data_IF_741763716076
#
_entry.id   IF_741763716076
#
_cell.length_a   1.000
_cell.length_b   1.000
_cell.length_c   1.000
_cell.angle_alpha   90.00
_cell.angle_beta   90.00
_cell.angle_gamma   90.00
#
_symmetry.space_group_name_H-M   'P 1'
#
loop_
_entity.id
_entity.type
_entity.pdbx_description
1 polymer ?
#
# COMPACT_ATOMS: atom_id res chain seq x y z
N UNK A 1 26.95 -2.26 6.53
CA UNK A 1 25.67 -2.52 5.83
C UNK A 1 24.65 -2.42 6.44
N UNK A 2 24.16 -1.55 6.49
CA UNK A 2 22.22 -2.07 7.38
C UNK A 2 22.18 -3.44 7.16
N UNK A 3 21.61 -3.84 8.46
CA UNK A 3 20.66 -5.31 7.75
C UNK A 3 19.58 -4.92 7.79
N UNK A 4 19.04 -5.56 6.69
CA UNK A 4 17.55 -5.24 6.15
C UNK A 4 16.45 -6.04 6.95
N UNK A 5 15.79 -5.30 7.19
CA UNK A 5 14.64 -6.05 7.59
C UNK A 5 14.01 -7.00 6.58
N UNK A 6 13.90 -8.75 6.60
CA UNK A 6 14.08 -9.22 5.79
C UNK A 6 12.29 -9.46 6.05
N UNK A 7 11.19 -9.87 5.44
CA UNK A 7 10.06 -9.76 5.00
C UNK A 7 9.53 -11.31 5.31
N UNK A 8 8.79 -11.23 6.69
CA UNK A 8 9.01 -12.47 7.74
C UNK A 8 7.30 -12.93 7.06
N UNK A 9 6.93 -14.41 7.14
CA UNK A 9 5.78 -14.69 6.71
C UNK A 9 4.33 -14.51 8.15
N UNK A 10 3.54 -14.46 7.78
CA UNK A 10 2.36 -13.59 9.00
C UNK A 10 2.51 -12.64 9.81
N UNK A 11 3.45 -12.06 9.29
CA UNK A 11 3.75 -10.28 9.50
C UNK A 11 3.08 -9.48 8.51
N UNK A 12 2.71 -8.87 9.53
CA UNK A 12 1.95 -7.34 8.88
C UNK A 12 3.06 -5.92 8.78
N UNK A 13 2.91 -5.35 7.33
CA UNK A 13 3.73 -4.22 7.02
C UNK A 13 3.16 -3.30 6.19
N UNK A 14 3.58 -1.86 6.79
CA UNK A 14 3.50 -1.18 5.96
C UNK A 14 4.49 -0.75 5.15
N UNK A 15 3.97 -0.89 3.71
CA UNK A 15 5.14 -0.64 2.80
C UNK A 15 4.95 0.42 1.69
N UNK A 16 5.98 1.40 1.52
CA UNK A 16 6.12 2.69 0.85
C UNK A 16 7.39 2.88 0.24
N UNK A 17 6.99 3.98 -1.17
CA UNK A 17 7.89 4.01 -2.14
C UNK A 17 7.62 5.65 -2.44
N UNK A 18 8.43 6.02 -2.73
CA UNK A 18 8.47 7.44 -3.75
C UNK A 18 9.32 7.38 -5.01
N UNK A 19 8.69 8.41 -5.93
CA UNK A 19 8.87 8.75 -6.82
C UNK A 19 10.76 9.20 -6.57
N UNK A 20 11.82 8.83 -7.26
CA UNK A 20 13.01 9.54 -7.34
C UNK A 20 13.33 10.71 -7.65
N UNK A 21 14.02 11.45 -7.17
CA UNK A 21 13.94 12.70 -7.44
C UNK A 21 13.20 13.58 -7.05
N UNK A 22 12.25 13.12 -6.28
CA UNK A 22 10.56 13.72 -6.34
C UNK A 22 9.90 13.97 -7.13
N UNK A 23 9.54 13.04 -8.44
CA UNK A 23 9.55 12.80 -9.90
C UNK A 23 7.96 12.56 -8.90
N UNK A 24 6.77 12.58 -10.21
CA UNK A 24 5.61 12.09 -10.37
C UNK A 24 5.71 10.36 -10.00
N UNK A 25 5.13 9.71 -9.80
CA UNK A 25 5.11 7.78 -10.32
C UNK A 25 4.02 7.92 -10.84
N UNK A 26 2.43 8.79 -10.89
CA UNK A 26 1.84 8.48 -11.88
C UNK A 26 0.76 9.77 -12.20
N UNK A 27 1.26 10.10 -13.72
CA UNK A 27 0.77 11.32 -14.35
C UNK A 27 -0.34 11.30 -14.54
N UNK A 28 -1.08 9.95 -14.90
CA UNK A 28 -3.03 9.67 -15.40
C UNK A 28 -2.79 8.72 -14.61
N UNK A 29 -4.67 8.67 -15.18
CA UNK A 29 -5.42 8.13 -14.60
C UNK A 29 -5.17 5.85 -14.67
N UNK A 30 -4.54 6.06 -16.29
CA UNK A 30 -4.77 4.65 -16.15
C UNK A 30 -2.91 3.82 -15.65
N UNK A 31 -2.20 5.01 -15.26
CA UNK A 31 -0.75 4.71 -14.29
C UNK A 31 -1.48 4.19 -13.13
N UNK A 32 -2.37 4.62 -12.50
CA UNK A 32 -2.56 3.76 -11.63
C UNK A 32 -3.32 2.53 -11.18
N UNK A 33 -4.49 2.17 -12.48
CA UNK A 33 -5.03 0.91 -12.77
C UNK A 33 -3.84 0.33 -12.65
N UNK A 34 -2.80 0.88 -13.91
CA UNK A 34 -2.00 -0.87 -14.17
C UNK A 34 -0.85 -0.90 -12.74
N UNK A 35 -0.75 0.05 -11.86
CA UNK A 35 0.24 -0.28 -10.75
C UNK A 35 -0.63 -1.33 -9.83
N UNK A 36 -2.07 -1.20 -9.93
CA UNK A 36 -3.05 -2.06 -9.23
C UNK A 36 -2.68 -3.26 -9.38
N UNK A 37 -3.07 -3.32 -11.10
CA UNK A 37 -2.78 -4.34 -12.26
C UNK A 37 -1.34 -5.31 -11.65
N UNK A 38 -0.74 -4.61 -11.24
CA UNK A 38 1.13 -5.33 -11.11
C UNK A 38 0.49 -5.36 -9.71
N UNK A 39 0.26 -5.07 -8.39
CA UNK A 39 0.23 -5.34 -7.70
C UNK A 39 -0.86 -6.69 -7.19
N UNK A 40 -2.04 -6.73 -8.28
CA UNK A 40 -2.63 -8.23 -8.47
C UNK A 40 -1.66 -9.22 -9.01
N UNK A 41 -0.64 -8.84 -9.66
CA UNK A 41 -0.04 -9.64 -10.56
C UNK A 41 0.93 -10.64 -9.64
N UNK A 42 1.18 -9.54 -8.94
CA UNK A 42 2.87 -10.06 -7.91
C UNK A 42 2.63 -10.25 -6.53
N UNK A 43 1.93 -9.56 -5.96
CA UNK A 43 1.33 -9.52 -4.48
C UNK A 43 0.53 -10.80 -3.81
N UNK A 44 -0.60 -11.41 -4.42
CA UNK A 44 -1.64 -11.76 -4.46
C UNK A 44 -1.44 -13.48 -3.91
N UNK A 45 0.35 -13.86 -4.43
CA UNK A 45 0.51 -14.67 -4.39
C UNK A 45 1.33 -15.29 -3.15
N UNK A 46 1.74 -14.20 -2.33
CA UNK A 46 2.09 -14.20 -0.94
C UNK A 46 2.14 -12.85 -0.30
N UNK A 47 0.52 -12.05 -0.32
CA UNK A 47 0.52 -11.46 0.58
C UNK A 47 -1.27 -11.24 0.41
N UNK A 48 -1.49 -11.18 1.80
CA UNK A 48 -2.97 -10.20 1.65
C UNK A 48 -3.07 -9.02 1.80
N UNK A 49 -3.73 -8.13 0.95
CA UNK A 49 -3.58 -6.54 0.99
C UNK A 49 -4.77 -5.84 2.01
N UNK A 50 -4.27 -5.54 3.10
CA UNK A 50 -6.12 -4.77 4.24
C UNK A 50 -5.86 -3.15 3.58
N UNK A 51 -5.31 -2.62 2.68
CA UNK A 51 -5.03 -0.46 2.32
C UNK A 51 -4.19 -0.43 1.47
N UNK A 52 -4.55 0.33 0.45
CA UNK A 52 -3.70 1.25 -0.24
C UNK A 52 -3.62 2.62 -0.58
N UNK A 53 -2.93 3.54 -0.69
CA UNK A 53 -3.45 4.85 -1.11
C UNK A 53 -2.14 5.21 -2.31
N UNK A 54 -2.69 5.44 -3.33
CA UNK A 54 -1.47 5.79 -4.64
C UNK A 54 -1.49 7.33 -4.64
N UNK A 55 -0.86 8.15 -4.37
CA UNK A 55 -0.23 9.77 -4.57
C UNK A 55 0.34 9.83 -5.76
N UNK A 56 0.78 11.03 -6.13
CA UNK A 56 0.81 11.74 -7.20
C UNK A 56 2.42 11.08 -7.33
N UNK A 57 3.45 11.43 -6.04
CA UNK A 57 4.70 11.06 -6.51
C UNK A 57 5.04 9.99 -5.12
N UNK A 58 4.12 9.03 -4.34
CA UNK A 58 4.51 8.05 -3.56
C UNK A 58 3.22 7.23 -3.63
N UNK A 59 3.50 6.01 -2.57
CA UNK A 59 2.24 5.18 -2.40
C UNK A 59 2.76 4.70 -1.06
N UNK A 60 1.21 3.98 -0.41
CA UNK A 60 1.17 3.45 0.55
C UNK A 60 0.44 1.68 0.53
N UNK A 61 1.12 0.89 1.10
CA UNK A 61 0.26 -0.31 1.12
C UNK A 61 0.51 -1.15 2.63
N UNK A 62 -0.73 -1.50 3.15
CA UNK A 62 -0.82 -1.96 4.29
C UNK A 62 -1.44 -3.28 3.80
N UNK A 63 0.04 -4.31 3.75
CA UNK A 63 -0.47 -6.10 3.55
C UNK A 63 0.30 -7.00 4.97
N UNK A 64 -0.63 -8.09 4.78
CA UNK A 64 0.19 -9.21 5.81
C UNK A 64 1.06 -10.35 4.81
N UNK A 65 2.17 -10.53 4.43
CA UNK A 65 2.81 -11.73 4.40
C UNK A 65 1.91 -12.62 4.84
N UNK A 66 1.59 -13.67 3.69
CA UNK A 66 0.78 -14.96 3.52
C UNK A 66 1.63 -15.61 5.04
N UNK A 67 0.98 -17.34 5.51
CA UNK A 67 1.69 -17.84 6.56
C UNK A 67 2.57 -18.46 5.54
N UNK A 68 3.57 -19.46 5.68
CA UNK A 68 4.64 -20.16 5.14
C UNK A 68 3.40 -21.55 4.53
N UNK A 69 2.83 -22.01 5.40
CA UNK A 69 1.47 -22.92 4.76
C UNK A 69 0.57 -22.44 3.55
N UNK A 70 0.65 -21.14 3.21
CA UNK A 70 -0.01 -20.70 2.32
C UNK A 70 0.87 -20.11 1.33
N UNK A 71 1.81 -19.90 1.23
CA UNK A 71 2.80 -19.64 0.53
C UNK A 71 3.08 -20.41 -0.31
N UNK A 72 3.79 -20.26 -1.52
CA UNK A 72 4.33 -21.48 -2.30
C UNK A 72 5.71 -21.39 -2.04
N UNK A 73 6.13 -23.16 -2.24
CA UNK A 73 6.97 -23.50 -1.34
C UNK A 73 8.24 -23.11 -2.10
N UNK A 74 8.25 -22.19 -3.73
CA UNK A 74 9.15 -20.89 -4.12
C UNK A 74 9.63 -19.97 -3.28
N UNK A 75 8.44 -19.62 -2.02
CA UNK A 75 9.16 -18.63 -1.35
C UNK A 75 9.11 -19.18 0.40
N UNK A 76 9.48 -20.26 0.41
CA UNK A 76 9.90 -21.03 1.74
C UNK A 76 10.74 -20.76 2.38
N UNK A 77 12.11 -20.27 1.37
CA UNK A 77 13.86 -20.05 1.17
C UNK A 77 13.82 -18.44 1.42
N UNK A 78 14.90 -18.02 2.19
CA UNK A 78 15.19 -16.80 2.60
C UNK A 78 15.22 -15.97 1.52
N UNK A 79 14.56 -14.28 1.83
CA UNK A 79 14.84 -13.45 0.79
C UNK A 79 13.91 -13.51 -0.99
N UNK A 80 13.42 -14.85 -0.45
CA UNK A 80 12.21 -14.43 -1.63
C UNK A 80 11.04 -13.73 -1.68
N UNK A 81 11.10 -13.24 -0.73
CA UNK A 81 9.84 -12.23 -0.47
C UNK A 81 9.90 -11.15 -0.82
N UNK A 82 11.12 -10.26 -0.76
CA UNK A 82 11.58 -9.08 -1.99
C UNK A 82 11.20 -9.18 -3.53
N UNK A 83 11.22 -10.56 -3.87
CA UNK A 83 11.50 -10.51 -5.36
C UNK A 83 9.73 -10.42 -5.91
N UNK A 84 9.13 -10.38 -6.04
CA UNK A 84 7.79 -9.95 -6.48
C UNK A 84 7.35 -8.73 -6.38
N UNK A 85 7.77 -8.20 -5.19
CA UNK A 85 7.99 -6.02 -4.86
C UNK A 85 8.79 -5.94 -6.29
N UNK A 86 10.18 -6.24 -6.33
CA UNK A 86 11.23 -6.24 -7.07
C UNK A 86 10.17 -6.08 -8.57
N UNK A 87 9.84 -7.59 -9.10
CA UNK A 87 9.08 -7.46 -10.22
C UNK A 87 7.93 -6.23 -10.22
N UNK A 88 6.76 -6.20 -9.26
CA UNK A 88 6.11 -5.43 -9.62
C UNK A 88 6.93 -3.61 -10.08
N UNK A 89 7.79 -3.17 -8.96
CA UNK A 89 8.06 -1.93 -9.22
C UNK A 89 9.40 -1.70 -10.93
N UNK A 90 10.02 -2.90 -11.17
CA UNK A 90 10.27 -2.95 -12.38
C UNK A 90 9.88 -3.22 -13.39
N UNK A 91 8.58 -3.78 -13.75
CA UNK A 91 7.35 -3.75 -14.61
C UNK A 91 6.92 -2.36 -14.74
N UNK A 92 6.57 -1.69 -13.68
CA UNK A 92 6.35 -0.51 -13.62
C UNK A 92 6.90 0.67 -14.40
N UNK A 93 8.34 0.57 -13.44
CA UNK A 93 8.93 1.58 -14.40
C UNK A 93 9.69 1.40 -15.98
N UNK A 94 9.48 0.35 -16.09
CA UNK A 94 9.41 -0.14 -17.76
C UNK A 94 8.58 -0.02 -18.82
N UNK A 95 7.23 0.01 -18.06
CA UNK A 95 6.13 0.75 -18.47
C UNK A 95 5.85 2.43 -18.45
N UNK A 96 6.03 2.55 -17.29
CA UNK A 96 6.38 4.30 -17.36
C UNK A 96 8.01 4.72 -18.37
N UNK A 97 8.73 4.33 -18.20
CA UNK A 97 9.83 4.68 -18.62
C UNK A 97 8.97 4.47 -20.45
N UNK A 98 9.05 3.86 -20.96
CA UNK A 98 8.52 3.22 -22.28
C UNK A 98 7.52 4.36 -22.64
N UNK A 99 6.76 4.59 -21.92
CA UNK A 99 5.31 5.50 -22.88
C UNK A 99 5.58 6.96 -22.39
N UNK A 100 6.19 6.78 -21.44
CA UNK A 100 6.77 8.91 -21.74
C UNK A 100 8.18 8.64 -21.72
N UNK A 101 9.12 8.13 -22.50
CA UNK A 101 9.97 8.32 -23.29
C UNK A 101 11.19 8.89 -22.43
N UNK A 102 11.13 8.24 -20.86
CA UNK A 102 12.10 8.07 -19.77
C UNK A 102 12.93 7.29 -19.78
N UNK A 103 14.18 7.35 -18.68
CA UNK A 103 15.12 6.48 -18.88
C UNK A 103 15.00 6.28 -17.39
N UNK A 104 16.22 5.43 -16.82
CA UNK A 104 16.56 5.53 -15.62
C UNK A 104 15.20 4.63 -14.49
N UNK A 105 15.61 5.22 -13.06
CA UNK A 105 15.29 4.59 -12.13
C UNK A 105 14.20 5.44 -11.56
N UNK A 106 12.69 4.80 -11.75
CA UNK A 106 11.34 5.97 -11.32
C UNK A 106 11.13 6.11 -9.86
N UNK A 107 11.48 4.59 -9.28
CA UNK A 107 11.77 5.07 -7.71
C UNK A 107 12.97 4.86 -6.64
N UNK A 108 12.94 5.49 -5.64
CA UNK A 108 14.14 5.82 -4.78
C UNK A 108 14.51 3.97 -4.81
N UNK A 109 15.52 3.75 -4.69
CA UNK A 109 16.65 2.23 -4.70
C UNK A 109 16.15 1.31 -3.75
N UNK A 110 15.29 1.61 -2.69
CA UNK A 110 14.16 0.42 -1.89
C UNK A 110 13.54 1.20 -1.42
N UNK A 111 12.33 0.20 -1.38
CA UNK A 111 10.85 -0.05 -0.29
C UNK A 111 11.25 0.41 0.51
N UNK A 112 10.68 1.35 1.42
CA UNK A 112 10.32 1.26 2.74
C UNK A 112 9.59 0.04 3.48
N UNK A 113 9.76 -0.35 4.72
CA UNK A 113 8.60 -1.92 5.48
C UNK A 113 9.06 -1.58 6.53
N UNK A 114 8.07 -1.16 7.21
CA UNK A 114 7.81 -0.69 8.85
C UNK A 114 7.16 -2.31 9.11
N UNK A 115 7.52 -2.94 10.14
CA UNK A 115 6.71 -4.03 10.56
C UNK A 115 5.87 -3.41 11.71
N UNK A 116 4.62 -4.13 11.56
CA UNK A 116 3.29 -3.83 12.18
C UNK A 116 3.20 -4.75 13.22
N UNK A 117 3.48 -4.52 14.52
CA UNK A 117 3.69 -4.90 15.60
C UNK A 117 2.70 -5.68 16.37
N UNK A 118 1.70 -4.80 16.20
CA UNK A 118 0.05 -5.53 17.20
C UNK A 118 -0.98 -4.43 15.99
N UNK A 119 -2.13 -4.45 16.67
CA UNK A 119 -3.75 -4.25 16.15
C UNK A 119 -3.68 -2.99 16.03
N UNK A 120 -3.45 -2.47 17.16
CA UNK A 120 -3.70 -1.15 17.14
C UNK A 120 -2.89 -0.11 16.32
N UNK A 121 -1.52 -0.47 16.19
CA UNK A 121 -0.68 -0.20 14.86
C UNK A 121 -1.01 -0.08 13.73
N UNK A 122 -1.86 -1.43 13.00
CA UNK A 122 -2.49 -1.79 12.27
C UNK A 122 -3.64 -0.61 11.81
N UNK A 123 -4.79 -0.91 12.40
CA UNK A 123 -5.69 0.63 12.64
C UNK A 123 -4.99 1.85 12.70
N UNK A 124 -4.14 2.18 13.42
CA UNK A 124 -3.59 3.56 12.81
C UNK A 124 -2.85 3.82 11.45
N UNK A 125 -2.09 2.79 10.88
CA UNK A 125 -2.06 2.81 9.62
C UNK A 125 -2.95 2.23 8.48
N UNK A 126 -3.58 2.08 8.83
CA UNK A 126 -4.64 1.77 7.85
C UNK A 126 -5.67 3.45 7.65
N UNK A 127 -5.80 3.70 8.68
CA UNK A 127 -6.61 5.04 9.01
C UNK A 127 -5.84 6.41 8.50
N UNK A 128 -3.91 6.82 8.16
CA UNK A 128 -3.09 7.22 8.16
C UNK A 128 -3.44 7.12 6.49
N UNK A 129 -2.98 6.00 5.97
CA UNK A 129 -2.75 5.77 4.66
C UNK A 129 -4.06 6.64 3.94
N UNK A 130 -5.33 6.32 4.61
CA UNK A 130 -6.40 6.91 3.29
C UNK A 130 -6.43 8.56 4.04
N UNK A 131 -6.33 8.92 4.88
CA UNK A 131 -6.30 10.14 5.39
C UNK A 131 -4.86 11.11 4.40
N UNK A 132 -4.13 10.33 4.27
CA UNK A 132 -2.82 11.14 3.63
C UNK A 132 -3.13 11.75 2.07
N UNK A 133 -4.05 11.69 1.14
CA UNK A 133 -4.54 12.55 0.27
C UNK A 133 -4.62 13.98 0.87
N UNK A 134 -5.53 14.04 1.84
CA UNK A 134 -5.70 15.18 3.09
C UNK A 134 -4.36 15.96 3.42
N UNK A 135 -3.71 15.28 4.15
CA UNK A 135 -2.39 15.29 4.75
C UNK A 135 -1.58 16.16 3.65
N UNK A 136 -1.13 15.50 2.39
CA UNK A 136 -0.51 15.88 1.73
C UNK A 136 -1.28 17.31 0.54
N UNK A 137 -2.52 17.96 0.72
CA UNK A 137 -3.22 18.15 0.13
C UNK A 137 -3.59 17.96 -1.17
N UNK A 138 -3.31 16.59 -1.56
CA UNK A 138 -4.13 15.96 -2.93
C UNK A 138 -5.51 16.10 -3.04
N UNK A 139 -6.33 16.58 -2.10
CA UNK A 139 -7.57 16.27 -2.35
C UNK A 139 -8.56 16.97 -0.29
N UNK A 140 -9.42 18.11 -0.79
CA UNK A 140 -10.18 18.09 0.69
C UNK A 140 -10.66 17.22 1.49
N UNK A 141 -10.80 16.01 0.69
CA UNK A 141 -12.00 14.89 1.26
C UNK A 141 -11.16 13.79 0.85
N UNK A 142 -10.72 12.71 1.81
CA UNK A 142 -9.99 11.94 1.43
C UNK A 142 -11.27 10.74 1.03
N UNK A 143 -12.16 10.47 1.62
CA UNK A 143 -13.33 9.58 1.16
C UNK A 143 -13.69 10.11 -0.24
N UNK A 144 -13.46 10.93 -1.52
CA UNK A 144 -13.68 11.40 -2.37
C UNK A 144 -12.47 10.53 -3.28
N UNK A 145 -11.17 10.87 -2.94
CA UNK A 145 -9.96 10.32 -3.40
C UNK A 145 -9.98 9.19 -4.03
N UNK A 146 -9.64 8.76 -5.15
CA UNK A 146 -10.48 7.89 -6.06
C UNK A 146 -8.74 6.68 -6.33
N UNK A 147 -7.91 7.19 -5.85
CA UNK A 147 -6.44 5.92 -5.75
C UNK A 147 -6.57 5.62 -4.26
N UNK A 148 -7.31 5.84 -3.52
CA UNK A 148 -7.35 4.84 -2.18
C UNK A 148 -8.20 3.92 -2.08
N UNK A 149 -7.86 2.65 -1.33
CA UNK A 149 -8.73 1.67 -0.85
C UNK A 149 -9.94 2.38 -0.31
N UNK A 150 -9.91 3.50 0.55
CA UNK A 150 -11.14 3.68 1.17
C UNK A 150 -12.73 3.43 0.78
N UNK A 151 -12.49 3.88 -0.57
CA UNK A 151 -14.13 3.39 -1.34
C UNK A 151 -14.38 2.31 -1.50
N UNK A 152 -13.36 1.17 -1.80
CA UNK A 152 -13.23 0.15 -2.26
C UNK A 152 -13.73 -0.75 -1.13
N UNK A 153 -13.15 -0.54 0.34
CA UNK A 153 -13.46 -0.68 1.97
C UNK A 153 -14.96 -0.93 2.10
N UNK A 154 -15.49 0.66 1.98
CA UNK A 154 -17.38 0.42 2.10
C UNK A 154 -17.92 0.20 0.97
N UNK A 155 -17.80 -0.10 -0.27
CA UNK A 155 -18.79 -0.30 -1.43
C UNK A 155 -18.74 -1.95 -1.15
N UNK A 156 -19.98 -2.01 -1.84
CA UNK A 156 -20.61 -3.89 -1.82
C UNK A 156 -19.64 -4.51 -2.97
N UNK A 157 -19.11 -3.58 -3.85
CA UNK A 157 -18.10 -4.03 -4.88
C UNK A 157 -17.36 -5.35 -4.50
N UNK A 158 -16.84 -6.52 -5.30
CA UNK A 158 -16.00 -7.18 -5.25
C UNK A 158 -14.43 -6.38 -4.98
N UNK A 159 -13.42 -6.92 -4.56
CA UNK A 159 -12.27 -6.59 -4.21
C UNK A 159 -11.69 -7.62 -3.65
N UNK A 160 -9.92 -7.07 -4.12
CA UNK A 160 -9.05 -7.99 -3.59
C UNK A 160 -8.52 -7.61 -2.24
N UNK A 161 -9.09 -6.53 -1.48
CA UNK A 161 -8.99 -6.19 -0.14
C UNK A 161 -9.41 -7.47 0.72
N UNK A 162 -8.47 -7.37 2.11
CA UNK A 162 -9.06 -8.68 2.87
C UNK A 162 -10.29 -7.51 3.69
N UNK A 163 -11.17 -6.71 3.42
CA UNK A 163 -12.32 -6.21 3.45
C UNK A 163 -12.76 -6.72 4.91
N UNK A 164 -13.50 -7.75 4.78
CA UNK A 164 -13.99 -8.40 6.14
C UNK A 164 -13.11 -8.32 7.35
N UNK A 165 -12.02 -8.70 6.94
CA UNK A 165 -11.02 -8.83 8.22
C UNK A 165 -10.80 -6.92 8.36
N UNK A 166 -10.63 -6.33 8.02
CA UNK A 166 -10.54 -4.71 7.72
C UNK A 166 -11.81 -4.18 8.71
N UNK A 167 -12.77 -4.67 8.09
CA UNK A 167 -13.92 -4.01 8.91
C UNK A 167 -14.55 -4.61 10.47
N UNK A 168 -14.06 -5.95 10.45
CA UNK A 168 -13.54 -6.05 12.15
C UNK A 168 -12.99 -5.92 12.99
N UNK A 169 -11.39 -5.17 12.13
CA UNK A 169 -10.65 -4.97 13.18
C UNK A 169 -11.01 -3.24 13.72
N UNK A 170 -12.44 -2.73 13.25
CA UNK A 170 -13.13 -1.67 13.60
C UNK A 170 -14.03 -2.30 13.94
N UNK A 171 -14.88 -2.99 14.47
CA UNK A 171 -15.68 -3.90 14.36
C UNK A 171 -16.87 -3.81 13.86
N UNK A 172 -16.88 -2.25 13.18
CA UNK A 172 -18.12 -2.69 11.79
C UNK A 172 -17.36 -1.44 10.83
N UNK A 173 -18.24 -1.58 10.09
CA UNK A 173 -18.33 -0.38 8.96
C UNK A 173 -18.69 1.02 9.22
N UNK A 174 -19.48 1.52 10.49
CA UNK A 174 -19.82 2.35 11.07
C UNK A 174 -18.29 2.54 11.69
N UNK A 175 -18.33 1.97 12.52
CA UNK A 175 -17.12 2.79 13.42
C UNK A 175 -15.56 3.05 12.33
N UNK A 176 -15.48 2.06 11.46
CA UNK A 176 -14.69 2.55 10.45
C UNK A 176 -14.67 4.03 9.86
N UNK A 177 -16.08 3.84 9.69
CA UNK A 177 -16.14 5.36 8.52
C UNK A 177 -15.72 6.67 9.86
N UNK A 178 -16.34 6.19 11.30
CA UNK A 178 -16.35 7.14 12.57
C UNK A 178 -14.91 7.53 12.70
N UNK A 179 -13.86 6.35 13.26
CA UNK A 179 -12.67 6.89 13.25
C UNK A 179 -11.98 7.11 12.22
N UNK A 180 -12.39 7.53 11.00
CA UNK A 180 -11.46 8.52 10.19
C UNK A 180 -11.70 9.41 10.35
N UNK A 181 -12.98 9.59 9.96
CA UNK A 181 -13.48 11.12 10.59
C UNK A 181 -13.02 12.08 11.94
N UNK A 182 -12.87 10.88 13.19
CA UNK A 182 -12.16 11.33 14.21
C UNK A 182 -10.81 11.64 14.10
N UNK A 183 -9.76 10.94 13.20
CA UNK A 183 -8.74 11.31 13.06
C UNK A 183 -8.48 12.69 12.38
N UNK A 184 -9.21 12.79 11.59
CA UNK A 184 -8.83 14.12 10.44
C UNK A 184 -9.36 15.10 11.16
N UNK A 185 -10.45 15.28 12.32
CA UNK A 185 -11.00 16.71 13.16
C UNK A 185 -9.60 16.74 13.96
N UNK A 186 -9.08 15.64 14.78
CA UNK A 186 -7.88 15.95 15.90
C UNK A 186 -6.80 16.59 14.56
N UNK A 187 -6.78 16.51 13.44
CA UNK A 187 -5.49 17.22 12.57
C UNK A 187 -4.06 16.57 13.00
N UNK A 188 -3.75 15.35 14.05
CA UNK A 188 -2.41 14.96 14.55
C UNK A 188 -2.67 13.80 13.21
N UNK A 189 -1.79 13.80 12.58
CA UNK A 189 -1.09 12.62 11.29
C UNK A 189 -0.09 12.05 12.30
N UNK A 190 -0.03 11.03 12.97
CA UNK A 190 1.18 10.23 13.29
C UNK A 190 1.65 9.92 11.87
N UNK A 191 3.38 10.70 11.86
CA UNK A 191 3.78 10.48 10.66
C UNK A 191 4.27 9.05 10.62
N UNK A 192 4.21 8.39 9.58
CA UNK A 192 4.42 6.54 9.00
C UNK A 192 5.46 6.63 7.89
N UNK A 193 6.16 7.84 7.51
CA UNK A 193 6.82 8.02 6.18
C UNK A 193 8.40 8.85 6.26
#
# INVERSE_FOLDING_TARGET
>A
MEKYDILEPDTFYHIYNRGNNKEDLFLEPENYLHFLKLIKTHLIEIADIYGYCLLKNHFHLVLKIKSKTELPEKYHNENRLSQPFSNLFNGYTKAINKRYEREGSLFRVRFKRERITDLNYLRNVIVYIHLNPVKHSFTKYYNTYLHSSFQSLISLKVTLLKREEVLELFGDLQNFIFVHQEYLKKGVFEDFE
#
